data_IF_654276346070
#
_entry.id   IF_654276346070
#
_cell.length_a   1.000
_cell.length_b   1.000
_cell.length_c   1.000
_cell.angle_alpha   90.00
_cell.angle_beta   90.00
_cell.angle_gamma   90.00
#
_symmetry.space_group_name_H-M   'P 1'
#
loop_
_entity.id
_entity.type
_entity.pdbx_description
1 polymer ?
#
# COMPACT_ATOMS: atom_id res chain seq x y z
N UNK A 1 -43.46 -24.62 37.06
CA UNK A 1 -43.37 -23.85 37.69
C UNK A 1 -41.62 -22.91 36.80
N UNK A 2 -42.52 -21.64 36.86
CA UNK A 2 -42.71 -20.54 37.09
C UNK A 2 -41.68 -19.53 37.01
N UNK A 3 -41.36 -18.90 36.53
CA UNK A 3 -40.47 -17.66 36.01
C UNK A 3 -40.30 -16.73 37.53
N UNK A 4 -39.23 -15.44 37.28
CA UNK A 4 -38.75 -14.51 36.34
C UNK A 4 -37.47 -13.83 36.29
N UNK A 5 -37.36 -13.73 35.58
CA UNK A 5 -37.03 -11.93 34.90
C UNK A 5 -35.69 -11.08 35.97
N UNK A 6 -34.64 -10.59 35.35
CA UNK A 6 -34.19 -9.38 35.71
C UNK A 6 -33.98 -8.74 34.29
N UNK A 7 -34.55 -7.76 34.47
CA UNK A 7 -34.80 -5.99 33.08
C UNK A 7 -34.10 -5.06 34.07
N UNK A 8 -33.32 -4.72 33.92
CA UNK A 8 -32.71 -3.16 33.72
C UNK A 8 -32.86 -2.15 32.49
N UNK A 9 -33.66 -1.59 32.55
CA UNK A 9 -34.22 -0.94 31.40
C UNK A 9 -33.72 0.69 32.17
N UNK A 10 -32.43 0.70 30.92
CA UNK A 10 -31.62 2.49 31.36
C UNK A 10 -32.95 3.85 30.43
N UNK A 11 -33.48 3.98 31.67
CA UNK A 11 -34.66 5.38 30.91
C UNK A 11 -33.81 6.06 30.50
N UNK A 12 -34.16 7.06 29.29
CA UNK A 12 -33.40 8.38 28.85
C UNK A 12 -34.08 9.46 29.58
N UNK A 13 -33.02 10.51 30.04
CA UNK A 13 -33.07 11.69 30.66
C UNK A 13 -33.50 12.85 30.02
N UNK A 14 -35.28 13.09 30.61
CA UNK A 14 -36.25 13.94 29.87
C UNK A 14 -35.22 15.21 30.53
N UNK A 15 -34.40 16.32 28.85
CA UNK A 15 -33.97 17.78 29.31
C UNK A 15 -35.24 18.20 29.55
N UNK A 16 -35.60 18.90 30.54
CA UNK A 16 -36.61 20.31 30.55
C UNK A 16 -35.95 21.42 30.00
N UNK A 17 -36.73 21.97 28.78
CA UNK A 17 -36.31 23.90 28.67
C UNK A 17 -36.84 24.37 29.60
N UNK A 18 -36.66 25.39 30.49
CA UNK A 18 -36.77 26.27 31.15
C UNK A 18 -37.14 27.79 30.10
N UNK A 19 -37.98 28.28 29.39
CA UNK A 19 -37.83 29.42 28.99
C UNK A 19 -38.68 30.76 30.35
N UNK A 20 -37.85 31.58 30.78
CA UNK A 20 -38.24 33.12 31.61
C UNK A 20 -38.52 33.91 30.22
N UNK A 21 -40.44 34.14 30.21
CA UNK A 21 -41.06 35.55 30.31
C UNK A 21 -40.90 36.26 31.32
N UNK A 22 -40.73 37.75 31.29
CA UNK A 22 -41.26 38.57 32.08
C UNK A 22 -40.58 39.89 30.91
N UNK A 23 -41.30 40.67 30.14
CA UNK A 23 -41.56 42.00 29.78
C UNK A 23 -41.06 43.30 31.04
N UNK A 24 -40.18 43.90 30.72
CA UNK A 24 -40.08 45.25 31.39
C UNK A 24 -39.63 46.06 30.65
N UNK A 25 -40.51 47.06 30.36
CA UNK A 25 -40.47 48.24 29.47
C UNK A 25 -39.74 49.27 30.10
N UNK A 26 -39.17 49.79 29.71
CA UNK A 26 -37.76 51.08 30.36
C UNK A 26 -37.68 51.88 29.16
N UNK A 27 -38.65 52.64 28.11
CA UNK A 27 -38.07 53.65 27.03
C UNK A 27 -37.30 54.58 27.89
N UNK A 28 -36.10 54.60 28.05
CA UNK A 28 -34.68 55.70 28.31
C UNK A 28 -34.76 55.85 26.66
N UNK A 29 -34.94 57.24 26.27
CA UNK A 29 -34.49 57.83 25.61
C UNK A 29 -33.37 58.07 25.49
N UNK A 30 -31.99 57.04 24.00
CA UNK A 30 -30.61 57.15 24.05
C UNK A 30 -30.44 57.46 22.93
N UNK A 31 -29.77 59.02 22.41
CA UNK A 31 -29.34 59.27 21.14
C UNK A 31 -28.82 58.27 20.32
N UNK A 32 -29.71 58.53 18.81
CA UNK A 32 -29.53 57.23 17.94
C UNK A 32 -28.38 58.22 17.24
N UNK A 33 -26.83 57.98 17.72
CA UNK A 33 -25.56 58.36 17.32
C UNK A 33 -24.88 56.43 16.91
N UNK A 34 -26.11 55.85 15.57
CA UNK A 34 -25.38 54.97 14.90
C UNK A 34 -24.80 55.20 14.06
N UNK A 35 -23.31 55.19 14.84
CA UNK A 35 -21.60 55.33 13.97
C UNK A 35 -21.98 54.12 13.10
N UNK A 36 -22.63 54.32 11.80
CA UNK A 36 -22.59 53.70 10.75
C UNK A 36 -21.31 52.91 10.03
N UNK A 37 -21.30 51.67 10.81
CA UNK A 37 -19.92 51.11 10.43
C UNK A 37 -20.17 50.73 8.97
N UNK A 38 -19.51 51.51 8.24
CA UNK A 38 -19.27 51.43 6.60
C UNK A 38 -18.72 49.78 6.83
N UNK A 39 -19.33 48.49 6.21
CA UNK A 39 -18.74 47.99 5.70
C UNK A 39 -17.81 47.68 4.79
N UNK A 40 -16.26 48.23 5.08
CA UNK A 40 -15.28 48.32 4.24
C UNK A 40 -15.65 46.29 3.49
N UNK A 41 -16.40 46.90 2.22
CA UNK A 41 -15.89 46.27 1.38
C UNK A 41 -14.12 46.11 0.75
N UNK A 42 -13.94 45.11 1.30
CA UNK A 42 -12.70 44.32 0.95
C UNK A 42 -12.93 44.10 -0.35
N UNK A 43 -12.15 44.83 -1.41
CA UNK A 43 -12.33 44.44 -2.74
C UNK A 43 -11.25 43.05 -2.37
N UNK A 44 -12.41 42.37 -2.40
CA UNK A 44 -11.64 40.96 -3.18
C UNK A 44 -11.02 40.94 -4.34
N UNK A 45 -9.92 40.81 -4.07
CA UNK A 45 -8.75 40.17 -5.26
C UNK A 45 -9.03 39.30 -5.42
N UNK A 46 -9.60 38.64 -6.82
CA UNK A 46 -9.30 37.59 -7.12
C UNK A 46 -8.37 37.05 -7.91
N UNK A 47 -8.23 35.74 -8.25
CA UNK A 47 -7.39 35.06 -9.10
C UNK A 47 -7.48 35.52 -10.11
N UNK A 48 -6.40 35.94 -11.30
CA UNK A 48 -6.81 36.13 -12.49
C UNK A 48 -6.69 35.03 -13.38
N UNK A 49 -7.72 34.90 -14.35
CA UNK A 49 -8.10 33.77 -15.22
C UNK A 49 -6.52 33.53 -16.35
N UNK A 50 -5.86 34.15 -16.33
CA UNK A 50 -4.59 34.57 -16.86
C UNK A 50 -3.31 33.69 -15.92
N UNK A 51 -3.74 33.74 -14.71
CA UNK A 51 -2.55 33.87 -13.38
C UNK A 51 -3.06 32.42 -13.96
N UNK A 52 -3.97 31.67 -14.05
CA UNK A 52 -4.64 30.17 -13.49
C UNK A 52 -3.72 29.28 -14.63
N UNK A 53 -4.16 29.80 -15.73
CA UNK A 53 -3.66 29.53 -17.07
C UNK A 53 -2.29 29.26 -17.31
N UNK A 54 -1.08 30.18 -16.73
CA UNK A 54 0.06 29.42 -16.51
C UNK A 54 0.21 28.91 -15.81
N UNK A 55 -0.25 29.18 -14.96
CA UNK A 55 0.38 28.01 -13.39
C UNK A 55 -0.27 26.68 -13.95
N UNK A 56 -1.21 26.47 -14.62
CA UNK A 56 -1.94 25.02 -14.90
C UNK A 56 -0.87 24.57 -16.15
N UNK A 57 -0.60 25.53 -17.05
CA UNK A 57 0.46 25.09 -18.32
C UNK A 57 1.85 24.69 -17.38
N UNK A 58 2.23 24.99 -16.80
CA UNK A 58 3.56 25.43 -15.95
C UNK A 58 4.12 23.83 -15.33
N UNK A 59 2.14 23.54 -14.21
CA UNK A 59 2.32 22.16 -13.82
C UNK A 59 2.07 20.95 -14.62
N UNK A 60 1.44 20.92 -15.86
CA UNK A 60 0.96 20.14 -17.19
C UNK A 60 2.71 19.81 -17.65
N UNK A 61 3.79 21.12 -17.52
CA UNK A 61 4.70 20.29 -18.61
C UNK A 61 5.98 19.64 -17.19
N UNK A 62 5.65 20.19 -15.89
CA UNK A 62 6.38 19.21 -14.96
C UNK A 62 5.64 17.66 -14.79
N UNK A 63 4.18 17.46 -14.90
CA UNK A 63 3.97 16.67 -14.29
C UNK A 63 4.18 15.05 -15.41
N UNK A 64 4.48 15.76 -16.34
CA UNK A 64 4.27 15.23 -17.82
C UNK A 64 5.97 13.78 -17.46
N UNK A 65 6.88 14.89 -17.37
CA UNK A 65 8.22 14.58 -16.65
C UNK A 65 8.09 13.53 -15.45
N UNK A 66 7.21 13.73 -14.34
CA UNK A 66 7.06 13.13 -13.35
C UNK A 66 6.79 11.64 -13.21
N UNK A 67 5.97 11.64 -14.40
CA UNK A 67 4.85 10.43 -13.97
C UNK A 67 5.55 9.71 -14.50
N UNK A 68 6.88 9.53 -15.63
CA UNK A 68 7.54 8.61 -15.25
C UNK A 68 8.13 7.57 -15.20
N UNK A 69 9.57 8.98 -14.45
CA UNK A 69 9.98 8.30 -12.78
C UNK A 69 9.10 7.94 -11.66
N UNK A 70 7.99 8.07 -11.66
CA UNK A 70 7.47 7.74 -10.54
C UNK A 70 6.59 5.91 -10.40
N UNK A 71 6.12 6.09 -11.47
CA UNK A 71 5.71 4.91 -12.38
C UNK A 71 6.62 3.67 -11.61
N UNK A 72 8.13 4.02 -12.32
CA UNK A 72 9.20 3.01 -11.93
C UNK A 72 9.45 2.75 -10.42
N UNK A 73 9.47 3.88 -9.87
CA UNK A 73 9.64 3.76 -8.58
C UNK A 73 8.67 2.99 -7.38
N UNK A 74 7.14 3.27 -7.85
CA UNK A 74 6.15 2.10 -7.54
C UNK A 74 6.11 0.69 -7.89
N UNK A 75 6.76 0.40 -9.25
CA UNK A 75 7.19 -0.92 -9.87
C UNK A 75 8.17 -1.35 -8.59
N UNK A 76 9.01 -1.16 -8.57
CA UNK A 76 10.46 -1.33 -7.70
C UNK A 76 9.85 -1.72 -6.09
N UNK A 77 8.92 -0.75 -5.63
CA UNK A 77 8.65 -1.02 -4.31
C UNK A 77 7.58 -1.93 -4.20
N UNK A 78 6.79 -2.37 -5.62
CA UNK A 78 5.68 -3.80 -5.02
C UNK A 78 7.14 -4.76 -5.91
N UNK A 79 8.16 -4.75 -6.51
CA UNK A 79 8.58 -6.24 -6.84
C UNK A 79 9.65 -6.49 -5.48
N UNK A 80 10.11 -5.53 -4.16
CA UNK A 80 10.63 -5.23 -3.11
C UNK A 80 9.69 -6.06 -2.17
N UNK A 81 8.09 -5.60 -2.22
CA UNK A 81 6.95 -6.42 -1.52
C UNK A 81 7.30 -7.80 -1.76
N UNK A 82 7.23 -8.24 -3.09
CA UNK A 82 7.36 -10.04 -3.16
C UNK A 82 8.90 -10.63 -2.51
N UNK A 83 9.91 -9.79 -2.76
CA UNK A 83 11.37 -10.36 -2.36
C UNK A 83 11.10 -10.21 -0.47
N UNK A 84 10.25 -9.46 -0.03
CA UNK A 84 10.29 -9.34 1.68
C UNK A 84 9.09 -10.64 1.66
N UNK A 85 8.64 -11.21 1.14
CA UNK A 85 7.57 -12.57 1.23
C UNK A 85 8.33 -13.20 0.69
N UNK A 86 9.56 -13.61 0.23
CA UNK A 86 10.36 -14.68 -0.68
C UNK A 86 11.37 -14.97 0.89
N UNK A 87 11.47 -13.85 1.76
CA UNK A 87 12.58 -14.05 2.96
C UNK A 87 11.93 -15.06 3.48
N UNK A 88 10.44 -15.05 3.84
CA UNK A 88 9.31 -16.43 4.77
C UNK A 88 9.72 -17.14 4.20
N UNK A 89 9.55 -17.61 2.72
CA UNK A 89 9.74 -19.34 1.85
C UNK A 89 11.40 -19.39 1.89
N UNK A 90 11.97 -18.50 2.06
CA UNK A 90 13.59 -19.10 2.38
C UNK A 90 13.70 -19.51 3.55
N UNK A 91 12.69 -19.08 4.68
CA UNK A 91 12.81 -20.09 5.79
C UNK A 91 12.14 -21.31 5.69
N UNK A 92 11.31 -21.29 5.75
CA UNK A 92 10.33 -22.52 5.28
C UNK A 92 11.48 -23.56 4.50
N UNK A 93 12.11 -22.89 3.38
CA UNK A 93 13.06 -23.85 2.54
C UNK A 93 14.19 -24.37 3.43
N UNK A 94 14.69 -23.37 4.22
CA UNK A 94 15.98 -23.67 5.34
C UNK A 94 15.62 -24.51 6.54
N UNK A 95 14.00 -24.77 6.69
CA UNK A 95 13.77 -25.75 7.85
C UNK A 95 13.96 -27.21 7.32
N UNK A 96 13.22 -27.14 5.72
CA UNK A 96 13.35 -28.44 5.38
C UNK A 96 14.28 -29.41 4.90
N UNK A 97 15.31 -28.11 4.36
CA UNK A 97 16.42 -28.48 3.88
C UNK A 97 17.81 -29.17 5.54
N UNK A 98 17.32 -28.25 6.19
CA UNK A 98 18.27 -28.58 7.49
C UNK A 98 17.82 -29.69 7.75
N UNK A 99 16.74 -30.09 8.27
CA UNK A 99 16.00 -31.48 8.60
C UNK A 99 16.22 -32.59 7.54
N UNK A 100 16.12 -32.64 6.41
CA UNK A 100 16.56 -34.03 5.89
C UNK A 100 18.04 -33.98 4.53
N UNK A 101 18.66 -32.92 4.61
CA UNK A 101 20.09 -32.43 4.33
C UNK A 101 19.59 -32.17 2.65
N UNK A 102 18.26 -32.57 2.00
CA UNK A 102 18.32 -32.26 0.82
C UNK A 102 16.80 -31.43 0.25
N UNK A 103 16.98 -30.74 -0.92
CA UNK A 103 15.61 -30.62 -1.40
C UNK A 103 14.55 -31.15 -1.98
N UNK A 104 13.11 -32.03 -1.51
CA UNK A 104 11.86 -32.39 -2.04
C UNK A 104 12.67 -32.13 -3.23
N UNK A 105 11.94 -33.63 -3.99
CA UNK A 105 11.86 -33.88 -5.90
C UNK A 105 10.76 -33.31 -6.10
N UNK A 106 10.39 -32.51 -6.84
CA UNK A 106 8.78 -32.29 -7.91
C UNK A 106 9.01 -31.13 -7.04
N UNK A 107 9.59 -30.17 -6.14
CA UNK A 107 8.95 -28.85 -5.47
C UNK A 107 7.55 -29.23 -5.12
N UNK A 108 6.97 -28.05 -5.26
CA UNK A 108 6.14 -27.53 -4.23
C UNK A 108 5.65 -26.99 -3.23
N UNK A 109 4.99 -25.97 -2.66
CA UNK A 109 4.58 -25.48 -1.76
C UNK A 109 4.17 -26.30 -0.54
N UNK A 110 3.41 -27.54 -0.89
CA UNK A 110 3.02 -27.73 -0.02
C UNK A 110 4.14 -28.62 1.07
N UNK A 111 5.37 -29.33 -0.42
CA UNK A 111 6.19 -29.83 0.80
C UNK A 111 7.47 -29.01 1.37
N UNK A 112 7.00 -27.97 1.52
CA UNK A 112 7.50 -27.04 2.71
C UNK A 112 6.38 -25.75 3.40
N UNK A 113 5.58 -27.38 3.50
CA UNK A 113 4.18 -26.36 4.75
C UNK A 113 3.83 -24.89 4.36
N UNK A 114 3.98 -24.63 3.12
CA UNK A 114 3.93 -22.84 2.21
C UNK A 114 2.20 -22.79 2.06
N UNK A 115 1.44 -22.34 1.98
CA UNK A 115 -0.10 -22.21 1.33
C UNK A 115 0.39 -22.08 -0.23
N UNK A 116 -0.49 -22.78 -1.10
CA UNK A 116 -0.72 -22.41 -2.31
C UNK A 116 -2.21 -22.22 -2.44
N UNK A 117 -2.35 -20.66 -3.51
CA UNK A 117 -1.61 -19.74 -4.08
C UNK A 117 -1.03 -18.64 -2.67
N UNK A 118 -0.28 -18.01 -3.10
CA UNK A 118 0.84 -17.29 -2.07
C UNK A 118 0.51 -15.78 -2.80
N UNK A 119 -0.84 -15.28 -2.87
CA UNK A 119 -1.06 -14.24 -3.58
C UNK A 119 -0.79 -12.85 -2.54
N UNK A 120 -0.86 -11.73 -3.08
CA UNK A 120 -0.97 -10.49 -2.81
C UNK A 120 -1.55 -9.31 -3.72
N UNK A 121 -1.68 -8.06 -3.26
CA UNK A 121 -2.17 -7.45 -4.25
C UNK A 121 -1.62 -7.20 -5.98
N UNK A 122 -0.03 -7.56 -5.37
CA UNK A 122 0.79 -7.63 -6.64
C UNK A 122 1.61 -8.62 -7.14
N UNK A 123 1.56 -9.93 -6.27
CA UNK A 123 1.70 -11.38 -6.51
C UNK A 123 0.89 -12.59 -7.39
N UNK A 124 0.90 -12.92 -7.90
CA UNK A 124 -0.03 -14.32 -8.80
C UNK A 124 -0.04 -14.77 -7.79
N UNK A 125 1.26 -15.43 -7.44
CA UNK A 125 1.59 -16.79 -6.83
C UNK A 125 3.28 -16.88 -6.58
N UNK A 126 3.68 -17.13 -5.56
CA UNK A 126 5.22 -17.75 -5.16
C UNK A 126 5.22 -18.97 -5.15
N UNK A 127 5.75 -19.96 -5.78
CA UNK A 127 6.05 -21.41 -6.19
C UNK A 127 7.70 -21.54 -5.67
N UNK A 128 7.75 -22.87 -4.96
CA UNK A 128 8.62 -23.28 -5.27
C UNK A 128 8.84 -24.46 -6.03
N UNK A 129 9.99 -23.94 -7.02
CA UNK A 129 9.96 -25.58 -8.07
C UNK A 129 11.34 -26.76 -7.40
N UNK A 130 11.59 -27.33 -8.27
CA UNK A 130 12.70 -28.06 -8.27
C UNK A 130 13.82 -27.24 -7.85
N UNK A 131 14.23 -28.15 -6.61
CA UNK A 131 15.84 -27.66 -6.31
C UNK A 131 15.74 -26.73 -5.37
N UNK A 132 14.38 -26.48 -4.38
CA UNK A 132 14.58 -25.33 -3.70
C UNK A 132 14.12 -23.51 -4.65
N UNK A 133 13.99 -23.73 -5.91
CA UNK A 133 14.27 -22.37 -6.61
C UNK A 133 13.19 -21.73 -6.31
N UNK A 134 12.55 -20.23 -5.91
CA UNK A 134 11.52 -20.01 -5.25
C UNK A 134 11.08 -19.08 -6.88
N UNK A 135 10.06 -18.68 -7.44
CA UNK A 135 9.84 -18.47 -8.06
C UNK A 135 8.45 -17.71 -7.96
N UNK A 136 8.84 -16.10 -8.00
CA UNK A 136 7.91 -15.23 -7.44
C UNK A 136 6.99 -14.74 -9.26
N UNK A 137 5.90 -14.58 -9.22
CA UNK A 137 5.01 -14.79 -10.50
C UNK A 137 4.37 -12.78 -9.92
N UNK A 138 4.83 -12.31 -10.60
CA UNK A 138 4.11 -11.25 -10.58
C UNK A 138 3.03 -10.64 -11.37
N UNK A 139 1.38 -10.12 -10.66
CA UNK A 139 0.68 -9.35 -11.48
C UNK A 139 0.64 -8.01 -12.45
N UNK A 140 0.34 -7.29 -13.00
CA UNK A 140 0.31 -6.41 -13.88
C UNK A 140 0.82 -6.00 -13.40
N UNK A 141 2.24 -4.70 -13.03
CA UNK A 141 2.64 -3.51 -12.36
C UNK A 141 2.80 -2.69 -13.75
N UNK A 142 2.12 -2.50 -14.40
CA UNK A 142 2.53 -1.58 -16.02
C UNK A 142 2.75 -2.09 -17.06
N UNK A 143 2.75 -1.31 -18.37
CA UNK A 143 3.47 -1.99 -19.62
C UNK A 143 4.57 -2.62 -19.52
N UNK A 144 5.64 -2.46 -18.95
CA UNK A 144 7.27 -3.30 -18.88
C UNK A 144 7.00 -4.31 -17.94
N UNK A 145 6.48 -3.74 -17.01
CA UNK A 145 6.44 -5.23 -16.10
C UNK A 145 5.09 -5.93 -15.80
N UNK A 146 4.64 -6.08 -17.18
CA UNK A 146 3.40 -6.78 -17.23
C UNK A 146 2.94 -8.14 -16.88
N UNK A 147 1.55 -8.14 -16.56
CA UNK A 147 1.31 -9.52 -15.83
C UNK A 147 1.79 -10.97 -16.45
N UNK A 148 2.21 -11.86 -15.39
CA UNK A 148 3.35 -13.11 -15.59
C UNK A 148 4.86 -13.06 -15.75
N UNK A 149 5.09 -11.62 -15.39
CA UNK A 149 6.94 -11.46 -15.24
C UNK A 149 6.90 -12.28 -13.69
N UNK A 150 8.67 -12.95 -13.80
CA UNK A 150 8.83 -13.47 -12.57
C UNK A 150 10.42 -12.94 -12.14
N UNK A 151 10.32 -13.02 -11.16
CA UNK A 151 12.14 -13.54 -10.62
C UNK A 151 12.16 -14.53 -9.56
N UNK A 152 13.71 -15.23 -9.89
CA UNK A 152 13.43 -16.31 -9.56
C UNK A 152 14.76 -16.16 -8.61
N UNK A 153 14.77 -16.89 -7.01
CA UNK A 153 15.74 -17.41 -6.06
C UNK A 153 16.30 -18.61 -6.07
N UNK A 154 17.88 -18.90 -6.74
CA UNK A 154 17.53 -19.80 -6.76
C UNK A 154 18.92 -19.98 -5.02
N UNK A 155 18.21 -21.34 -4.57
CA UNK A 155 19.64 -21.79 -3.42
C UNK A 155 20.60 -22.53 -4.12
N UNK A 156 22.11 -21.58 -3.52
CA UNK A 156 23.07 -22.27 -3.86
C UNK A 156 23.56 -22.84 -1.86
N UNK A 157 24.13 -24.08 -2.11
CA UNK A 157 24.34 -25.22 -1.19
C UNK A 157 25.68 -25.47 -1.35
N UNK A 158 26.74 -24.75 -2.40
CA UNK A 158 28.08 -24.65 -2.34
C UNK A 158 29.46 -24.76 -0.91
N UNK A 159 28.48 -23.78 0.03
CA UNK A 159 28.95 -23.45 1.05
C UNK A 159 28.34 -24.37 2.14
N UNK A 160 28.86 -25.71 2.43
CA UNK A 160 28.64 -26.52 3.45
C UNK A 160 28.10 -25.41 4.60
N UNK A 161 26.70 -26.08 5.30
CA UNK A 161 26.14 -25.71 6.55
C UNK A 161 25.21 -24.33 5.94
N UNK A 162 25.41 -23.56 4.80
CA UNK A 162 24.39 -22.66 4.27
C UNK A 162 23.85 -22.47 3.36
N UNK A 163 22.83 -21.90 3.37
CA UNK A 163 21.87 -21.70 1.88
C UNK A 163 22.21 -20.44 1.70
N UNK A 164 23.20 -19.83 0.45
CA UNK A 164 23.20 -18.64 -0.41
C UNK A 164 22.00 -18.51 -1.34
N UNK A 165 21.59 -17.28 -1.39
CA UNK A 165 20.52 -16.71 -2.27
C UNK A 165 20.82 -16.23 -3.24
N UNK A 166 21.19 -16.71 -4.64
CA UNK A 166 21.13 -16.12 -5.87
C UNK A 166 19.76 -15.49 -5.87
N UNK A 167 19.66 -14.51 -6.68
CA UNK A 167 18.62 -13.92 -7.59
C UNK A 167 18.84 -13.57 -8.94
N UNK A 168 17.80 -13.84 -9.71
CA UNK A 168 17.80 -13.61 -11.17
C UNK A 168 16.94 -12.80 -11.96
N UNK A 169 16.90 -11.83 -12.77
CA UNK A 169 15.46 -11.31 -13.60
C UNK A 169 16.62 -11.52 -14.78
N UNK A 170 15.67 -10.78 -16.11
CA UNK A 170 15.88 -11.04 -17.39
C UNK A 170 17.06 -11.17 -18.06
N UNK A 171 17.83 -11.74 -18.57
CA UNK A 171 19.31 -11.91 -19.07
C UNK A 171 20.15 -11.88 -18.64
N UNK A 172 20.03 -12.30 -16.93
CA UNK A 172 21.15 -12.59 -16.03
C UNK A 172 21.52 -14.38 -15.98
N UNK A 173 22.65 -14.59 -16.60
CA UNK A 173 22.82 -16.05 -16.90
C UNK A 173 22.58 -17.16 -15.28
N UNK A 174 22.26 -17.95 -16.00
CA UNK A 174 21.85 -19.13 -14.61
C UNK A 174 20.09 -19.11 -14.68
N UNK A 175 19.51 -17.96 -14.73
CA UNK A 175 18.16 -18.24 -14.29
C UNK A 175 16.99 -17.80 -15.64
N UNK A 176 15.84 -18.37 -15.62
CA UNK A 176 14.66 -17.81 -16.42
C UNK A 176 13.58 -16.85 -16.45
N UNK A 177 14.47 -16.05 -15.19
CA UNK A 177 13.29 -14.68 -14.95
C UNK A 177 13.18 -13.85 -16.20
N UNK A 178 11.84 -13.31 -16.24
CA UNK A 178 11.61 -12.86 -16.97
C UNK A 178 11.04 -11.25 -16.75
N UNK A 179 11.44 -10.60 -15.70
CA UNK A 179 11.31 -9.60 -14.99
C UNK A 179 12.34 -8.59 -15.56
N UNK A 180 11.60 -7.32 -16.41
CA UNK A 180 13.13 -6.20 -16.91
C UNK A 180 14.28 -5.64 -15.50
N UNK A 181 15.33 -5.90 -16.03
CA UNK A 181 16.21 -5.78 -15.06
C UNK A 181 16.49 -4.28 -14.35
N UNK A 182 15.83 -3.47 -15.39
CA UNK A 182 15.70 -1.82 -14.90
C UNK A 182 14.53 -2.10 -13.35
N UNK A 183 13.52 -2.69 -13.34
CA UNK A 183 12.11 -2.68 -12.09
C UNK A 183 13.16 -3.47 -11.25
N UNK A 184 13.84 -4.46 -11.13
CA UNK A 184 14.43 -5.65 -9.98
C UNK A 184 16.06 -4.84 -9.29
N UNK A 185 16.22 -5.10 -7.59
CA UNK A 185 17.09 -4.67 -7.41
C UNK A 185 18.55 -4.77 -7.91
N UNK A 186 19.56 -4.34 -7.61
CA UNK A 186 20.70 -4.58 -8.07
C UNK A 186 21.58 -6.17 -7.59
N UNK A 187 20.80 -6.76 -6.79
CA UNK A 187 21.12 -8.19 -6.33
C UNK A 187 20.65 -9.48 -7.19
N UNK A 188 19.84 -8.54 -8.47
CA UNK A 188 19.09 -9.91 -8.87
C UNK A 188 19.42 -9.66 -10.74
N UNK A 189 20.16 -8.66 -11.22
CA UNK A 189 20.88 -8.03 -12.02
C UNK A 189 21.94 -9.06 -12.67
#
# INVERSE_FOLDING_TARGET
MLEPNHRLISSPAHVRTHQPKYGTKIALFFSKNTLRNKPMFQQQRGFTLIEIMIVVSIIGILSSIAISAYQTYLIRSRIAEGMNIATTVKSAIWDVYANKGDFPAGGGNDQYALPDPIETAYIHNITVGDQGIITILFKDLGEEASGGKTIELHPDTSNSGSISWICYSAGKAGGAATMPPKYTPPVCR
#
